data_IF_489496322423
#
_entry.id   IF_489496322423
#
_cell.length_a   1.000
_cell.length_b   1.000
_cell.length_c   1.000
_cell.angle_alpha   90.00
_cell.angle_beta   90.00
_cell.angle_gamma   90.00
#
_symmetry.space_group_name_H-M   'P 1'
#
loop_
_entity.id
_entity.type
_entity.pdbx_description
1 polymer ?
#
# COMPACT_ATOMS: atom_id res chain seq x y z
N UNK A 1 8.41 -7.45 16.79
CA UNK A 1 7.84 -6.19 16.17
C UNK A 1 6.59 -5.74 16.87
N UNK A 2 6.00 -4.74 17.70
CA UNK A 2 5.79 -4.23 18.51
C UNK A 2 4.75 -3.34 17.81
N UNK A 3 3.49 -3.46 17.28
CA UNK A 3 2.49 -2.42 16.27
C UNK A 3 2.09 -1.74 17.05
N UNK A 4 2.92 -0.27 17.12
CA UNK A 4 2.03 0.96 17.90
C UNK A 4 1.37 1.80 17.61
N UNK A 5 0.86 1.47 16.32
CA UNK A 5 -0.24 2.20 16.31
C UNK A 5 -1.40 1.40 16.32
N UNK A 6 -2.41 2.35 17.37
CA UNK A 6 -3.79 1.95 18.30
C UNK A 6 -5.17 1.65 17.27
N UNK A 7 -4.72 2.22 16.22
CA UNK A 7 -5.38 2.18 15.04
C UNK A 7 -5.55 0.88 14.20
N UNK A 8 -3.93 0.48 13.87
CA UNK A 8 -3.95 -1.01 13.74
C UNK A 8 -4.63 -2.25 13.90
N UNK A 9 -4.57 -2.12 15.62
CA UNK A 9 -4.70 -3.23 16.17
C UNK A 9 -6.44 -3.15 16.88
N UNK A 10 -7.41 -2.25 16.68
CA UNK A 10 -8.61 -2.27 16.58
C UNK A 10 -9.52 -2.66 15.54
N UNK A 11 -9.95 -3.84 15.84
CA UNK A 11 -10.93 -4.66 14.30
C UNK A 11 -12.08 -4.77 15.02
N UNK A 12 -13.23 -4.22 14.89
CA UNK A 12 -14.89 -4.23 15.53
C UNK A 12 -15.65 -5.50 14.37
N UNK A 13 -14.96 -5.90 13.36
CA UNK A 13 -15.46 -7.15 12.71
C UNK A 13 -14.61 -8.36 13.52
N UNK A 14 -13.08 -8.27 14.21
CA UNK A 14 -13.50 -9.32 14.71
C UNK A 14 -13.55 -8.79 16.28
N UNK A 15 -14.28 -8.16 16.54
CA UNK A 15 -14.16 -8.01 17.67
C UNK A 15 -13.07 -7.09 19.06
N UNK A 16 -12.02 -6.87 18.12
CA UNK A 16 -11.14 -6.29 18.93
C UNK A 16 -11.31 -4.83 19.15
N UNK A 17 -11.99 -4.40 20.22
CA UNK A 17 -12.07 -3.13 20.89
C UNK A 17 -10.98 -2.99 21.93
N UNK A 18 -10.15 -1.92 22.00
CA UNK A 18 -8.99 -1.10 22.67
C UNK A 18 -10.22 -0.07 23.56
N UNK A 19 -9.72 -0.35 25.18
CA UNK A 19 -10.39 0.16 26.08
C UNK A 19 -9.31 1.38 26.09
N UNK A 20 -10.11 2.91 26.29
CA UNK A 20 -9.44 3.88 26.11
C UNK A 20 -8.43 4.03 27.09
N UNK A 21 -7.22 4.44 26.50
CA UNK A 21 -5.81 4.55 27.48
C UNK A 21 -5.83 5.41 28.79
N UNK A 22 -5.88 5.08 29.79
CA UNK A 22 -5.85 5.79 31.17
C UNK A 22 -5.28 7.10 30.77
N UNK A 23 -5.72 8.42 31.52
CA UNK A 23 -5.36 9.55 30.85
C UNK A 23 -3.92 9.85 31.37
N UNK A 24 -3.22 9.23 32.29
CA UNK A 24 -1.48 9.30 32.54
C UNK A 24 -0.84 9.01 31.36
N UNK A 25 -1.30 7.59 31.07
CA UNK A 25 -0.24 7.04 29.29
C UNK A 25 -1.12 7.70 28.83
N UNK A 26 -1.75 8.71 28.64
CA UNK A 26 -1.77 9.07 27.00
C UNK A 26 -1.49 10.48 27.29
N UNK A 27 -1.11 10.93 28.69
CA UNK A 27 0.08 12.34 29.07
C UNK A 27 1.36 11.67 28.83
N UNK A 28 2.25 10.46 29.24
CA UNK A 28 3.00 10.29 29.18
C UNK A 28 3.70 9.36 27.40
N UNK A 29 2.97 9.58 26.43
CA UNK A 29 2.84 9.26 25.34
C UNK A 29 3.25 10.70 24.74
N UNK A 30 2.08 11.42 24.93
CA UNK A 30 3.08 13.20 24.47
C UNK A 30 4.05 13.63 24.90
N UNK A 31 4.54 13.51 26.29
CA UNK A 31 5.91 13.87 26.77
C UNK A 31 7.00 13.34 25.97
N UNK A 32 6.74 11.93 25.72
CA UNK A 32 7.94 11.24 25.53
C UNK A 32 8.08 10.83 23.87
N UNK A 33 6.99 11.31 23.28
CA UNK A 33 7.10 11.71 21.68
C UNK A 33 7.65 13.32 21.41
N UNK A 34 7.46 13.82 22.56
CA UNK A 34 8.17 15.33 22.12
C UNK A 34 9.72 15.11 22.57
N UNK A 35 10.30 14.64 23.33
CA UNK A 35 11.11 14.16 23.53
C UNK A 35 11.83 13.32 22.44
N UNK A 36 11.23 12.46 22.05
CA UNK A 36 12.16 11.58 20.92
C UNK A 36 12.06 12.52 19.61
N UNK A 37 11.60 12.96 19.14
CA UNK A 37 11.60 14.20 17.94
C UNK A 37 12.96 15.07 18.41
N UNK A 38 14.05 15.65 20.15
CA UNK A 38 14.91 16.35 19.84
C UNK A 38 16.09 15.56 19.48
N UNK A 39 16.01 14.04 20.03
CA UNK A 39 16.88 13.72 20.02
C UNK A 39 17.48 12.94 18.60
N UNK A 40 18.85 13.21 17.75
CA UNK A 40 19.16 12.95 16.79
C UNK A 40 19.98 10.81 17.03
N UNK A 41 19.32 10.59 15.76
CA UNK A 41 19.95 8.90 15.46
C UNK A 41 21.26 8.88 15.59
N UNK A 42 21.34 7.64 16.32
CA UNK A 42 21.79 6.61 15.95
C UNK A 42 22.23 5.00 16.63
N UNK A 43 22.72 4.19 16.06
CA UNK A 43 22.81 3.13 15.02
C UNK A 43 22.00 1.92 15.22
N UNK A 44 22.13 1.08 14.01
CA UNK A 44 21.77 -0.06 13.78
C UNK A 44 22.56 -1.43 14.51
N UNK A 45 21.62 -2.08 15.16
CA UNK A 45 21.87 -3.64 16.03
C UNK A 45 23.10 -3.77 17.31
N UNK A 46 22.22 -3.88 18.51
CA UNK A 46 22.97 -4.47 19.29
C UNK A 46 22.32 -5.84 19.41
N UNK A 47 23.68 -6.62 20.06
CA UNK A 47 23.63 -8.23 20.31
C UNK A 47 22.29 -8.53 21.27
N UNK A 48 21.81 -9.26 21.26
CA UNK A 48 20.71 -10.20 21.96
C UNK A 48 20.93 -9.95 23.40
N UNK A 49 21.36 -9.21 24.20
CA UNK A 49 20.75 -9.00 25.66
C UNK A 49 19.56 -9.61 26.38
N UNK A 50 19.38 -9.76 27.23
CA UNK A 50 18.41 -10.77 28.11
C UNK A 50 17.23 -9.44 28.20
N UNK A 51 16.30 -10.00 27.97
CA UNK A 51 14.81 -9.21 27.78
C UNK A 51 14.67 -8.66 29.52
N UNK A 52 14.53 -7.25 29.46
CA UNK A 52 14.29 -6.30 30.41
C UNK A 52 13.90 -7.03 31.69
N UNK A 53 14.00 -6.64 32.91
CA UNK A 53 12.99 -7.37 33.73
C UNK A 53 11.66 -6.73 33.73
N UNK A 54 10.63 -7.66 33.75
CA UNK A 54 9.04 -7.45 33.30
C UNK A 54 8.72 -6.30 34.56
N UNK A 55 8.28 -5.38 34.77
CA UNK A 55 7.67 -3.94 34.99
C UNK A 55 6.84 -4.20 36.01
N UNK A 56 6.78 -3.84 37.12
CA UNK A 56 5.98 -4.11 38.85
C UNK A 56 4.76 -4.23 38.49
N UNK A 57 4.14 -5.80 38.97
CA UNK A 57 2.44 -6.33 38.25
C UNK A 57 1.20 -4.93 38.35
N UNK A 58 1.96 -4.05 39.14
CA UNK A 58 1.15 -2.73 38.87
C UNK A 58 0.82 -1.89 37.85
N UNK A 59 2.06 -2.18 36.65
CA UNK A 59 2.12 -1.73 35.28
C UNK A 59 1.51 -2.54 34.53
N UNK A 60 0.89 -3.73 34.73
CA UNK A 60 0.47 -4.54 33.49
C UNK A 60 -1.06 -4.99 33.46
N UNK A 61 -1.27 -4.62 32.26
CA UNK A 61 -2.78 -4.59 31.90
C UNK A 61 -3.45 -6.34 31.90
N UNK A 62 -3.93 -6.44 32.43
CA UNK A 62 -4.32 -7.96 32.26
C UNK A 62 -5.61 -8.30 31.02
N UNK A 63 -5.41 -8.82 30.31
CA UNK A 63 -6.21 -8.77 28.84
C UNK A 63 -6.95 -10.09 29.38
N UNK A 64 -7.89 -10.31 29.20
CA UNK A 64 -8.59 -11.57 28.62
C UNK A 64 -9.05 -11.63 27.46
N UNK A 65 -8.45 -12.09 26.79
CA UNK A 65 -8.73 -12.57 24.96
C UNK A 65 -9.24 -13.78 25.39
N UNK A 66 -10.70 -13.64 24.29
CA UNK A 66 -11.40 -15.00 24.03
C UNK A 66 -11.98 -14.92 22.46
N UNK A 67 -10.75 -15.74 22.03
CA UNK A 67 -10.82 -16.35 20.72
C UNK A 67 -12.48 -16.32 20.55
N UNK A 68 -13.02 -15.43 19.82
CA UNK A 68 -14.53 -15.89 19.70
C UNK A 68 -14.46 -17.20 18.00
N UNK A 69 -13.74 -16.76 17.34
CA UNK A 69 -13.58 -17.87 16.03
C UNK A 69 -12.30 -17.61 15.17
N UNK A 70 -12.00 -18.76 15.02
CA UNK A 70 -10.53 -18.72 14.49
C UNK A 70 -10.50 -20.09 13.36
N UNK A 71 -10.47 -19.55 12.41
CA UNK A 71 -10.58 -20.15 11.11
C UNK A 71 -9.10 -21.07 11.30
N UNK A 72 -8.86 -21.94 10.87
CA UNK A 72 -7.52 -23.18 11.08
C UNK A 72 -6.75 -22.11 9.83
N UNK A 73 -5.92 -21.87 10.00
CA UNK A 73 -5.06 -21.13 8.95
C UNK A 73 -4.53 -23.06 7.97
N UNK A 74 -5.26 -23.11 6.58
CA UNK A 74 -5.60 -24.24 5.88
C UNK A 74 -3.75 -23.86 5.03
N UNK A 75 -2.97 -24.72 5.85
CA UNK A 75 -1.98 -24.96 5.21
C UNK A 75 -1.95 -25.98 4.52
N UNK A 76 -2.94 -25.93 3.61
CA UNK A 76 -2.70 -27.22 2.42
C UNK A 76 -1.58 -26.37 1.64
N UNK A 77 -0.66 -27.11 1.49
CA UNK A 77 0.23 -27.35 0.16
C UNK A 77 -0.46 -28.25 -0.28
N UNK A 78 -1.90 -28.87 -0.49
CA UNK A 78 -2.38 -29.85 -0.83
C UNK A 78 -3.77 -29.58 -1.44
N UNK A 79 -3.92 -28.37 -1.15
CA UNK A 79 -5.31 -27.85 -1.65
C UNK A 79 -5.19 -27.51 -3.66
N UNK A 80 -5.78 -28.08 -4.08
CA UNK A 80 -6.11 -27.97 -5.69
C UNK A 80 -6.50 -26.90 -6.20
N UNK A 81 -5.96 -26.59 -7.37
CA UNK A 81 -5.70 -25.15 -8.10
C UNK A 81 -6.77 -24.38 -7.96
N UNK A 82 -7.55 -25.30 -8.06
CA UNK A 82 -9.27 -24.92 -8.33
C UNK A 82 -9.70 -23.99 -7.44
N UNK A 83 -9.78 -25.06 -5.82
CA UNK A 83 -9.69 -24.51 -4.51
C UNK A 83 -9.32 -22.79 -4.68
N UNK A 84 -7.57 -23.15 -4.62
CA UNK A 84 -7.03 -21.82 -4.66
C UNK A 84 -7.42 -20.73 -5.06
N UNK A 85 -7.83 -20.49 -6.29
CA UNK A 85 -8.60 -19.91 -7.12
C UNK A 85 -9.30 -19.12 -6.60
N UNK A 86 -10.61 -20.03 -6.23
CA UNK A 86 -12.25 -19.46 -5.37
C UNK A 86 -11.70 -18.85 -4.03
N UNK A 87 -10.63 -19.40 -3.51
CA UNK A 87 -10.50 -18.96 -2.23
C UNK A 87 -9.55 -17.47 -2.58
N UNK A 88 -9.17 -17.21 -3.30
CA UNK A 88 -8.26 -16.11 -3.92
C UNK A 88 -9.17 -14.81 -4.32
N UNK A 89 -10.18 -15.77 -4.79
CA UNK A 89 -11.56 -14.53 -5.63
C UNK A 89 -12.03 -14.16 -4.47
N UNK A 90 -12.66 -15.33 -3.32
CA UNK A 90 -13.13 -14.81 -2.15
C UNK A 90 -12.34 -13.29 -1.28
N UNK A 91 -11.18 -13.50 -1.38
CA UNK A 91 -9.88 -13.00 -0.30
C UNK A 91 -10.07 -11.27 -0.95
N UNK A 92 -10.05 -11.48 -2.81
CA UNK A 92 -10.38 -10.22 -3.01
C UNK A 92 -11.97 -9.35 -2.96
N UNK A 93 -12.72 -10.39 -2.83
CA UNK A 93 -14.00 -9.31 -3.11
C UNK A 93 -14.06 -8.82 -1.31
N UNK A 94 -13.62 -9.27 -0.17
CA UNK A 94 -13.69 -8.85 0.88
C UNK A 94 -12.38 -8.32 0.95
N UNK A 95 -11.78 -8.12 0.44
CA UNK A 95 -10.24 -6.32 0.04
C UNK A 95 -11.17 -5.29 -0.50
N UNK A 96 -12.16 -5.76 -1.65
CA UNK A 96 -12.75 -4.70 -2.57
C UNK A 96 -13.93 -3.51 -1.22
N UNK A 97 -14.12 -5.11 -0.37
CA UNK A 97 -14.86 -4.47 0.47
C UNK A 97 -14.46 -3.04 1.42
N UNK A 98 -13.34 -3.70 1.80
CA UNK A 98 -12.53 -2.85 2.65
C UNK A 98 -11.79 -1.21 2.29
N UNK A 99 -11.41 -1.93 1.12
CA UNK A 99 -11.30 -0.52 0.09
C UNK A 99 -12.35 0.43 0.40
N UNK A 100 -13.63 -0.27 -0.19
CA UNK A 100 -14.71 0.97 -0.30
C UNK A 100 -15.18 1.41 0.96
N UNK A 101 -14.92 0.81 2.10
CA UNK A 101 -15.24 1.20 3.27
C UNK A 101 -13.70 2.44 3.62
N UNK A 102 -12.79 2.21 2.55
CA UNK A 102 -11.74 3.15 2.88
C UNK A 102 -10.27 2.48 3.57
N UNK A 103 -10.75 1.51 4.05
CA UNK A 103 -9.50 0.93 4.67
C UNK A 103 -8.60 0.49 3.71
N UNK A 104 -7.55 1.15 2.57
CA UNK A 104 -6.92 0.75 2.16
C UNK A 104 -5.56 0.16 2.62
N UNK A 105 -5.62 0.17 3.62
CA UNK A 105 -3.72 -0.39 4.53
C UNK A 105 -4.66 -1.61 4.66
N UNK A 106 -5.53 -2.28 5.13
CA UNK A 106 -5.88 -3.60 5.31
C UNK A 106 -6.59 -4.46 4.11
N UNK A 107 -7.13 -3.59 3.39
CA UNK A 107 -7.32 -4.36 1.62
C UNK A 107 -5.87 -4.65 0.93
N UNK A 108 -4.44 -3.67 1.28
CA UNK A 108 -3.84 -4.35 0.65
C UNK A 108 -2.74 -5.68 1.06
N UNK A 109 -2.82 -5.84 2.21
CA UNK A 109 -2.48 -6.81 3.03
C UNK A 109 -3.28 -8.40 2.62
N UNK A 110 -4.98 -7.80 2.56
CA UNK A 110 -5.46 -9.16 2.13
C UNK A 110 -5.20 -9.20 0.80
N UNK A 111 -5.32 -8.12 -0.31
CA UNK A 111 -4.79 -8.69 -1.99
C UNK A 111 -3.45 -8.94 -1.94
N UNK A 112 -1.78 -8.47 -0.89
CA UNK A 112 -0.88 -9.27 -1.05
C UNK A 112 -0.53 -10.67 -0.85
N UNK A 113 -1.89 -11.11 0.19
CA UNK A 113 -1.65 -12.43 0.97
C UNK A 113 -2.46 -13.14 -0.36
N UNK A 114 -3.34 -12.78 -0.92
CA UNK A 114 -3.87 -13.34 -2.02
C UNK A 114 -2.95 -13.73 -3.11
N UNK A 115 -2.06 -12.80 -3.35
CA UNK A 115 -1.00 -13.13 -4.38
C UNK A 115 -0.14 -14.16 -4.17
N UNK A 116 0.19 -14.65 -2.70
CA UNK A 116 1.46 -14.69 -2.16
C UNK A 116 0.53 -16.81 -2.32
N UNK A 117 -1.01 -16.68 -1.75
CA UNK A 117 -1.66 -17.51 -2.00
C UNK A 117 -1.11 -18.67 -3.54
N UNK A 118 -1.57 -17.42 -4.38
CA UNK A 118 -1.38 -18.04 -6.17
C UNK A 118 0.03 -18.18 -6.78
N UNK A 119 1.03 -17.62 -5.64
CA UNK A 119 2.45 -18.07 -6.38
C UNK A 119 2.57 -19.21 -5.85
N UNK A 120 2.39 -20.23 -4.79
CA UNK A 120 2.06 -21.13 -4.43
C UNK A 120 2.56 -22.43 -5.65
N UNK A 121 3.73 -23.12 -5.61
CA UNK A 121 3.73 -23.84 -6.51
C UNK A 121 2.67 -24.97 -6.55
N UNK A 122 1.93 -25.05 -7.60
CA UNK A 122 0.94 -26.13 -7.80
C UNK A 122 0.32 -26.49 -9.37
N UNK A 123 0.10 -27.34 -9.61
CA UNK A 123 -0.11 -28.12 -11.00
C UNK A 123 -1.54 -27.37 -11.27
N UNK A 124 -1.54 -26.57 -12.51
CA UNK A 124 -2.50 -25.98 -12.85
C UNK A 124 -3.34 -26.58 -14.30
N UNK A 125 -4.29 -26.73 -14.28
CA UNK A 125 -4.99 -26.89 -16.04
C UNK A 125 -5.27 -25.89 -16.25
N UNK A 126 -4.96 -26.04 -17.87
CA UNK A 126 -4.79 -24.83 -18.94
C UNK A 126 -5.74 -23.94 -18.70
N UNK A 127 -7.33 -23.87 -18.34
CA UNK A 127 -8.38 -22.76 -18.18
C UNK A 127 -8.07 -22.75 -17.01
N UNK A 128 -7.58 -23.43 -15.64
CA UNK A 128 -7.51 -22.78 -14.54
C UNK A 128 -6.47 -21.49 -14.32
N UNK A 129 -5.24 -22.06 -15.24
CA UNK A 129 -3.87 -21.19 -15.14
C UNK A 129 -4.40 -19.86 -15.90
N UNK A 130 -5.33 -19.56 -17.39
CA UNK A 130 -5.62 -18.52 -17.84
C UNK A 130 -6.47 -18.04 -16.34
N UNK A 131 -7.60 -18.46 -15.70
CA UNK A 131 -8.61 -17.61 -14.58
C UNK A 131 -7.01 -16.59 -13.50
N UNK A 132 -6.28 -17.95 -13.51
CA UNK A 132 -5.11 -17.37 -12.20
C UNK A 132 -4.48 -16.26 -13.01
N UNK A 133 -3.89 -16.04 -13.91
CA UNK A 133 -3.12 -15.04 -14.38
C UNK A 133 -3.86 -14.00 -15.06
N UNK A 134 -5.49 -13.85 -15.00
CA UNK A 134 -6.92 -12.77 -15.22
C UNK A 134 -6.43 -12.13 -13.45
N UNK A 135 -6.66 -13.05 -12.50
CA UNK A 135 -6.91 -13.07 -11.11
C UNK A 135 -5.71 -12.27 -10.72
N UNK A 136 -4.27 -12.60 -10.71
CA UNK A 136 -2.93 -12.20 -10.63
C UNK A 136 -2.69 -10.75 -11.32
N UNK A 137 -3.42 -10.50 -12.25
CA UNK A 137 -3.67 -9.26 -13.04
C UNK A 137 -4.24 -7.75 -12.41
N UNK A 138 -5.33 -8.66 -12.21
CA UNK A 138 -6.98 -7.99 -11.14
C UNK A 138 -6.00 -7.44 -9.69
N UNK A 139 -5.67 -8.19 -8.84
CA UNK A 139 -4.76 -8.15 -8.23
C UNK A 139 -3.57 -7.43 -7.84
N UNK A 140 -2.58 -6.74 -8.47
CA UNK A 140 -1.88 -6.23 -8.95
C UNK A 140 -2.05 -4.78 -9.45
N UNK A 141 -3.31 -4.52 -9.92
CA UNK A 141 -4.11 -3.36 -10.46
C UNK A 141 -4.88 -2.97 -8.71
N UNK A 142 -5.32 -3.67 -8.26
CA UNK A 142 -5.69 -3.61 -7.04
C UNK A 142 -5.17 -2.77 -6.20
N UNK A 143 -3.66 -3.34 -5.52
CA UNK A 143 -2.85 -3.31 -4.97
C UNK A 143 -2.38 -1.63 -5.65
N UNK A 144 -1.85 -1.59 -6.70
CA UNK A 144 -2.06 -0.30 -7.02
C UNK A 144 -2.66 0.86 -6.45
N UNK A 145 -3.83 0.38 -6.66
CA UNK A 145 -5.16 1.62 -5.98
C UNK A 145 -4.82 1.81 -4.77
N UNK A 146 -4.61 0.52 -4.16
CA UNK A 146 -4.15 0.69 -2.67
C UNK A 146 -2.99 1.27 -2.08
N UNK A 147 -2.05 1.60 -2.80
CA UNK A 147 -0.87 2.29 -2.80
C UNK A 147 -1.23 3.72 -3.13
N UNK A 148 -1.61 3.91 -3.56
CA UNK A 148 -2.13 5.83 -4.03
C UNK A 148 -3.35 6.61 -2.81
N UNK A 149 -3.73 5.20 -2.08
CA UNK A 149 -4.50 5.62 -0.95
C UNK A 149 -4.34 5.92 -0.10
N UNK A 150 -3.79 4.65 0.28
CA UNK A 150 -2.77 4.13 1.17
C UNK A 150 -1.79 5.36 2.14
N UNK A 151 -1.51 5.52 3.24
CA UNK A 151 -0.03 5.91 3.35
C UNK A 151 0.03 4.93 4.66
N UNK A 152 1.39 4.56 4.45
CA UNK A 152 2.05 3.07 5.47
C UNK A 152 1.81 4.02 7.05
N UNK A 153 2.78 3.36 7.85
CA UNK A 153 2.37 3.79 9.55
C UNK A 153 3.22 4.85 9.63
N UNK A 154 4.26 5.24 8.72
CA UNK A 154 4.90 6.34 9.17
C UNK A 154 4.65 7.72 7.80
N UNK A 155 3.39 8.06 7.59
CA UNK A 155 2.32 8.80 6.89
C UNK A 155 3.09 8.43 4.97
N UNK A 156 3.81 7.81 4.82
CA UNK A 156 4.54 7.94 3.39
C UNK A 156 3.41 7.03 2.54
N UNK A 157 2.91 7.66 1.77
CA UNK A 157 2.54 7.25 0.33
C UNK A 157 3.33 6.14 -0.88
N UNK A 158 2.73 4.81 -0.43
CA UNK A 158 3.88 3.78 -1.16
C UNK A 158 3.29 3.89 -2.69
N UNK A 159 4.06 4.92 -3.57
CA UNK A 159 4.43 5.52 -5.15
C UNK A 159 5.44 4.33 -5.67
N UNK A 160 6.51 3.78 -5.05
CA UNK A 160 7.35 2.98 -5.49
C UNK A 160 6.61 1.33 -5.84
N UNK A 161 5.87 0.97 -5.03
CA UNK A 161 4.78 -0.29 -4.76
C UNK A 161 3.75 -0.24 -5.74
N UNK A 162 3.19 1.34 -6.00
CA UNK A 162 2.20 1.33 -7.07
C UNK A 162 2.74 1.31 -8.55
N UNK A 163 3.92 2.03 -9.09
CA UNK A 163 4.46 1.92 -9.92
C UNK A 163 4.97 0.34 -10.52
N UNK A 164 5.30 -0.67 -9.27
CA UNK A 164 5.85 -1.49 -9.71
C UNK A 164 4.65 -2.99 -10.17
N UNK A 165 3.65 -2.74 -8.94
CA UNK A 165 2.70 -3.49 -9.65
C UNK A 165 1.74 -3.11 -10.58
N UNK A 166 1.82 -1.28 -10.96
CA UNK A 166 1.60 -1.23 -12.15
C UNK A 166 1.98 -1.32 -13.65
N UNK A 167 3.18 -1.64 -13.66
CA UNK A 167 4.27 -2.27 -14.39
C UNK A 167 3.84 -3.58 -14.83
N UNK A 168 3.72 -4.04 -13.99
CA UNK A 168 3.74 -6.01 -14.01
C UNK A 168 1.92 -6.22 -14.61
N UNK A 169 1.55 -5.10 -14.76
CA UNK A 169 0.13 -5.18 -15.33
C UNK A 169 0.04 -4.86 -16.86
N UNK A 170 1.12 -3.76 -17.14
CA UNK A 170 1.53 -3.35 -18.33
C UNK A 170 2.53 -4.14 -19.07
N UNK A 171 3.12 -4.94 -18.54
CA UNK A 171 4.31 -6.37 -18.77
C UNK A 171 2.95 -7.58 -19.68
N UNK A 172 1.83 -7.09 -19.03
CA UNK A 172 1.04 -8.33 -19.73
C UNK A 172 0.06 -7.64 -20.47
N UNK A 173 -0.55 -6.36 -19.98
CA UNK A 173 -1.48 -5.88 -21.33
C UNK A 173 -1.21 -4.26 -20.86
N UNK A 174 -0.12 -3.79 -22.08
CA UNK A 174 0.13 -2.75 -22.23
C UNK A 174 -1.04 -1.27 -22.70
N UNK A 175 -1.96 -1.89 -22.81
CA UNK A 175 -3.39 -1.16 -23.31
C UNK A 175 -4.25 -0.98 -21.73
N UNK A 176 -3.29 -1.36 -20.45
CA UNK A 176 -4.41 -1.27 -19.37
C UNK A 176 -4.48 0.71 -18.67
N UNK A 177 -5.88 1.06 -19.61
CA UNK A 177 -5.90 2.48 -19.01
C UNK A 177 -5.92 2.39 -17.84
N UNK A 178 -6.23 1.56 -16.39
CA UNK A 178 -6.00 1.72 -15.12
C UNK A 178 -5.05 1.66 -14.36
N UNK A 179 -4.40 0.75 -14.98
CA UNK A 179 -2.75 0.72 -15.17
C UNK A 179 -1.52 2.03 -15.05
N UNK A 180 -1.87 2.26 -16.46
CA UNK A 180 -1.29 3.34 -16.87
C UNK A 180 -1.61 4.84 -16.21
N UNK A 181 -2.97 5.17 -15.98
CA UNK A 181 -3.15 6.41 -15.07
C UNK A 181 -2.72 6.37 -13.62
N UNK A 182 -2.67 5.12 -12.86
CA UNK A 182 -1.90 4.98 -11.83
C UNK A 182 -0.78 4.53 -11.68
N UNK A 183 0.03 4.33 -12.65
CA UNK A 183 1.50 4.66 -12.79
C UNK A 183 1.68 6.01 -12.92
N UNK A 184 1.09 6.98 -13.78
CA UNK A 184 1.45 7.65 -13.86
C UNK A 184 0.90 9.35 -13.28
N UNK A 185 -0.35 8.88 -12.48
CA UNK A 185 0.16 9.51 -10.72
C UNK A 185 0.92 9.40 -10.08
N UNK A 186 1.37 7.89 -9.52
CA UNK A 186 2.70 7.62 -8.55
C UNK A 186 4.09 8.45 -9.48
N UNK A 187 4.47 8.20 -10.67
CA UNK A 187 5.56 8.97 -11.08
C UNK A 187 4.87 10.64 -10.63
N UNK A 188 3.82 11.04 -10.81
CA UNK A 188 4.01 12.84 -11.18
C UNK A 188 3.81 13.23 -9.42
N UNK A 189 3.50 12.47 -8.44
CA UNK A 189 2.99 12.55 -7.15
C UNK A 189 4.27 12.59 -5.94
N UNK A 190 5.63 11.45 -6.68
CA UNK A 190 6.61 10.68 -5.84
C UNK A 190 7.64 12.02 -6.10
N UNK A 191 8.08 12.39 -4.67
CA UNK A 191 9.32 13.44 -4.68
C UNK A 191 10.39 13.13 -4.85
N UNK A 192 11.06 13.65 -5.53
CA UNK A 192 12.74 13.99 -6.02
C UNK A 192 12.78 12.44 -7.06
N UNK A 193 11.86 12.45 -7.89
CA UNK A 193 11.97 11.36 -8.53
C UNK A 193 12.70 11.79 -9.75
N UNK A 194 13.48 11.21 -10.24
CA UNK A 194 14.16 11.66 -11.32
C UNK A 194 13.78 11.12 -12.74
N UNK A 195 13.20 12.05 -13.51
CA UNK A 195 12.78 11.63 -14.62
C UNK A 195 10.60 11.53 -14.77
N UNK A 196 10.32 11.65 -13.19
CA UNK A 196 9.17 11.15 -13.20
C UNK A 196 8.11 12.50 -13.71
N UNK A 197 8.22 13.26 -14.19
CA UNK A 197 7.70 14.17 -15.17
C UNK A 197 7.39 13.72 -16.18
N UNK A 198 8.24 13.11 -16.71
CA UNK A 198 8.51 13.06 -18.25
C UNK A 198 7.63 11.64 -18.50
N UNK A 199 7.76 10.27 -17.42
CA UNK A 199 7.38 9.51 -17.38
C UNK A 199 5.54 9.47 -17.05
N UNK A 200 5.18 10.18 -15.75
CA UNK A 200 4.19 10.77 -15.91
C UNK A 200 3.15 10.88 -16.75
N UNK A 201 3.96 12.03 -17.76
CA UNK A 201 3.53 12.50 -18.95
C UNK A 201 3.00 11.77 -20.13
N UNK A 202 4.01 11.05 -20.33
CA UNK A 202 3.96 9.42 -21.21
C UNK A 202 2.52 8.68 -20.63
N UNK A 203 2.10 8.06 -19.43
CA UNK A 203 1.76 7.13 -19.27
C UNK A 203 0.64 7.93 -19.30
N UNK A 204 0.26 9.25 -18.71
CA UNK A 204 -1.31 9.95 -18.97
C UNK A 204 -1.73 10.43 -20.51
N UNK A 205 -0.61 10.48 -21.28
CA UNK A 205 -0.97 10.72 -23.04
C UNK A 205 -1.57 9.53 -23.31
N UNK A 206 -0.87 8.03 -22.84
CA UNK A 206 -1.16 6.91 -23.21
C UNK A 206 -2.46 6.75 -23.00
N UNK A 207 -2.83 7.17 -21.62
CA UNK A 207 -4.43 6.58 -21.03
C UNK A 207 -5.50 7.53 -21.63
N UNK A 208 -4.60 8.53 -22.38
CA UNK A 208 -5.92 9.83 -22.19
C UNK A 208 -6.41 9.47 -24.16
N UNK A 209 -5.26 8.91 -24.71
CA UNK A 209 -5.43 8.11 -26.26
C UNK A 209 -6.09 7.05 -26.61
N UNK A 210 -6.26 6.33 -25.33
CA UNK A 210 -6.83 5.11 -24.83
C UNK A 210 -8.44 5.26 -24.17
N UNK A 211 -8.69 6.33 -23.74
CA UNK A 211 -9.97 6.52 -23.41
C UNK A 211 -10.27 8.38 -23.26
N UNK A 212 -10.32 8.83 -24.40
CA UNK A 212 -10.31 10.40 -24.14
C UNK A 212 -11.53 10.39 -23.79
N UNK A 213 -12.66 10.03 -23.17
CA UNK A 213 -13.81 10.59 -22.34
C UNK A 213 -13.34 10.71 -21.20
N UNK A 214 -12.51 10.25 -20.74
CA UNK A 214 -12.19 9.74 -19.26
C UNK A 214 -11.71 11.59 -18.88
N UNK A 215 -12.45 11.78 -17.56
CA UNK A 215 -12.59 13.49 -17.29
C UNK A 215 -11.06 13.44 -15.90
N UNK A 216 -11.08 12.25 -15.24
CA UNK A 216 -10.02 12.09 -14.07
C UNK A 216 -8.45 12.05 -14.99
N UNK A 217 -8.45 11.08 -16.29
CA UNK A 217 -7.59 11.11 -16.56
C UNK A 217 -6.59 12.55 -17.64
N UNK A 218 -7.78 13.25 -18.47
CA UNK A 218 -7.48 14.78 -18.86
C UNK A 218 -7.44 15.52 -17.15
N UNK A 219 -7.71 15.66 -16.23
CA UNK A 219 -7.47 16.38 -15.24
C UNK A 219 -6.33 15.92 -15.09
N UNK A 220 -5.60 14.88 -15.01
CA UNK A 220 -4.04 14.39 -14.53
C UNK A 220 -3.46 14.82 -15.09
N UNK A 221 -3.09 14.38 -16.89
CA UNK A 221 -2.88 15.24 -17.70
C UNK A 221 -2.33 16.63 -17.59
N UNK A 222 -3.59 17.49 -17.44
CA UNK A 222 -3.41 18.97 -17.21
C UNK A 222 -2.53 19.55 -16.31
N UNK A 223 -2.83 18.65 -14.79
CA UNK A 223 -2.37 19.07 -14.06
C UNK A 223 -0.79 18.96 -14.13
N UNK A 224 -0.21 17.59 -14.63
CA UNK A 224 0.98 17.25 -15.27
C UNK A 224 1.84 18.21 -16.39
N UNK A 225 0.52 18.58 -17.38
CA UNK A 225 1.57 19.79 -18.66
C UNK A 225 1.76 21.09 -17.70
N UNK A 226 0.81 21.30 -16.40
CA UNK A 226 1.03 22.88 -15.58
C UNK A 226 2.07 22.90 -15.18
N UNK A 227 2.63 21.57 -14.31
CA UNK A 227 4.06 21.31 -13.91
C UNK A 227 5.06 21.73 -14.51
N UNK A 228 5.18 20.75 -15.48
CA UNK A 228 6.31 20.91 -16.99
C UNK A 228 6.38 22.64 -17.22
N UNK A 229 5.01 23.13 -17.51
CA UNK A 229 5.20 24.67 -17.78
C UNK A 229 6.06 25.14 -16.68
N UNK A 230 5.47 25.37 -16.03
CA UNK A 230 6.60 25.44 -14.92
C UNK A 230 7.56 25.32 -14.05
N UNK A 231 8.13 24.48 -14.58
CA UNK A 231 9.74 23.88 -14.40
C UNK A 231 9.98 24.66 -15.85
N UNK A 232 9.78 24.65 -17.37
CA UNK A 232 10.28 25.45 -18.11
C UNK A 232 10.44 26.82 -18.18
N UNK A 233 9.79 27.56 -17.52
CA UNK A 233 9.57 28.53 -17.02
C UNK A 233 10.56 29.03 -15.67
N UNK A 234 10.91 28.77 -15.02
CA UNK A 234 11.65 28.51 -14.05
C UNK A 234 13.41 28.02 -14.41
N UNK A 235 13.52 27.13 -15.19
CA UNK A 235 14.69 26.90 -16.17
C UNK A 235 15.27 28.05 -16.88
N UNK A 236 14.20 28.66 -18.07
CA UNK A 236 14.29 29.62 -18.98
C UNK A 236 15.20 31.16 -18.21
N UNK A 237 13.96 31.21 -16.77
CA UNK A 237 14.31 32.20 -16.03
C UNK A 237 16.24 31.81 -15.48
N UNK A 238 16.15 31.22 -15.03
CA UNK A 238 17.93 30.71 -14.49
C UNK A 238 18.63 31.04 -15.68
N UNK A 239 18.32 30.55 -16.87
CA UNK A 239 19.57 30.61 -17.94
C UNK A 239 19.55 32.24 -18.76
N UNK A 240 18.07 32.67 -18.25
CA UNK A 240 18.70 34.20 -18.85
C UNK A 240 19.18 34.79 -17.67
N UNK A 241 19.30 34.41 -16.32
CA UNK A 241 19.86 35.10 -15.29
C UNK A 241 21.83 34.69 -15.44
N UNK A 242 22.15 33.96 -16.12
CA UNK A 242 23.16 33.14 -15.73
C UNK A 242 24.33 33.51 -17.56
N UNK A 243 23.34 33.78 -17.82
CA UNK A 243 24.14 34.53 -19.49
C UNK A 243 23.93 36.17 -19.93
N UNK A 244 23.10 36.85 -19.23
CA UNK A 244 22.71 38.01 -18.92
C UNK A 244 24.13 38.67 -17.83
#
# INVERSE_FOLDING_TARGET
VVCMDAAAGSDSELGIVQPPLPDALQQLARTKWEAELQAKAPPLIAPRESLPPLPPAASLSRWHVRVVSATEGVIAMELHGRWRLDWCEESKAEANALFKRGDAARANRRYKKAMLDLEVPTQWEADDNVRRNQLRLSLHLNVAACGLRATDAYGATRYLDTISHASRVLEADPTNVKALFRRGQAHLLRPNHINGLALALEDLRRAAELEPGDTGVRSMLARARAQQKSLDQKDASMFGRMLG
#
